data_IF_364921548651
#
_entry.id   IF_364921548651
#
_cell.length_a   1.000
_cell.length_b   1.000
_cell.length_c   1.000
_cell.angle_alpha   90.00
_cell.angle_beta   90.00
_cell.angle_gamma   90.00
#
_symmetry.space_group_name_H-M   'P 1'
#
loop_
_entity.id
_entity.type
_entity.pdbx_description
1 polymer ?
#
# COMPACT_ATOMS: atom_id res chain seq x y z
N UNK A 1 -10.26 13.38 32.76
CA UNK A 1 -11.13 14.28 32.08
C UNK A 1 -10.97 14.91 30.64
N UNK A 2 -9.23 15.33 31.31
CA UNK A 2 -8.61 16.32 30.26
C UNK A 2 -8.19 15.70 29.18
N UNK A 3 -8.00 14.44 29.00
CA UNK A 3 -7.59 13.70 27.43
C UNK A 3 -8.51 13.56 26.79
N UNK A 4 -9.56 13.09 26.52
CA UNK A 4 -11.15 13.32 25.85
C UNK A 4 -11.57 14.72 25.08
N UNK A 5 -10.90 15.60 25.59
CA UNK A 5 -11.31 16.97 25.44
C UNK A 5 -10.41 17.26 24.76
N UNK A 6 -9.12 16.66 24.88
CA UNK A 6 -7.86 16.85 23.60
C UNK A 6 -8.12 16.65 22.53
N UNK A 7 -8.57 15.25 22.65
CA UNK A 7 -8.25 14.30 21.27
C UNK A 7 -10.10 15.08 20.75
N UNK A 8 -11.09 15.50 20.79
CA UNK A 8 -11.85 15.95 20.20
C UNK A 8 -11.40 16.99 19.81
N UNK A 9 -10.87 18.08 20.83
CA UNK A 9 -10.63 19.42 19.79
C UNK A 9 -9.21 18.99 18.35
N UNK A 10 -8.71 17.80 18.50
CA UNK A 10 -7.24 17.80 17.57
C UNK A 10 -8.46 17.34 16.35
N UNK A 11 -9.44 16.21 16.76
CA UNK A 11 -9.88 16.23 15.38
C UNK A 11 -10.93 17.12 14.88
N UNK A 12 -11.51 18.10 15.77
CA UNK A 12 -12.24 19.16 15.22
C UNK A 12 -11.19 19.96 14.45
N UNK A 13 -10.31 20.64 15.15
CA UNK A 13 -8.88 21.15 14.39
C UNK A 13 -8.61 20.89 12.95
N UNK A 14 -8.33 19.54 13.34
CA UNK A 14 -8.07 18.92 11.96
C UNK A 14 -8.91 18.57 10.40
N UNK A 15 -9.84 18.60 11.13
CA UNK A 15 -11.62 18.51 10.48
C UNK A 15 -11.82 20.16 9.62
N UNK A 16 -11.80 20.98 10.50
CA UNK A 16 -11.44 22.73 10.17
C UNK A 16 -10.31 23.17 9.48
N UNK A 17 -9.22 22.45 9.51
CA UNK A 17 -8.10 23.13 8.95
C UNK A 17 -8.36 22.47 7.27
N UNK A 18 -8.31 21.06 7.22
CA UNK A 18 -8.91 20.61 5.88
C UNK A 18 -9.85 20.86 5.31
N UNK A 19 -11.02 21.30 5.77
CA UNK A 19 -12.19 21.68 4.98
C UNK A 19 -11.91 23.44 4.57
N UNK A 20 -10.12 24.02 4.53
CA UNK A 20 -9.81 25.23 3.92
C UNK A 20 -8.85 24.89 2.91
N UNK A 21 -8.30 23.74 2.63
CA UNK A 21 -7.36 24.04 1.85
C UNK A 21 -7.89 24.00 -0.01
N UNK A 22 -7.72 25.22 -0.48
CA UNK A 22 -8.30 25.50 -1.57
C UNK A 22 -6.84 25.33 -2.87
N UNK A 23 -7.67 24.30 -3.65
CA UNK A 23 -6.62 23.52 -4.64
C UNK A 23 -6.07 24.83 -5.67
N UNK A 24 -4.65 24.42 -5.85
CA UNK A 24 -3.72 25.44 -6.67
C UNK A 24 -4.70 25.48 -7.84
N UNK A 25 -4.96 26.76 -8.02
CA UNK A 25 -6.24 26.80 -9.62
C UNK A 25 -5.67 26.04 -11.04
N UNK A 26 -4.56 26.49 -11.24
CA UNK A 26 -3.99 25.27 -11.96
C UNK A 26 -4.24 24.03 -12.42
N UNK A 27 -3.91 23.41 -11.11
CA UNK A 27 -4.24 21.81 -10.75
C UNK A 27 -6.70 21.70 -10.56
N UNK A 28 -6.97 22.43 -9.97
CA UNK A 28 -8.22 22.59 -10.15
C UNK A 28 -9.04 22.51 -11.79
N UNK A 29 -8.25 23.97 -12.38
CA UNK A 29 -8.80 23.50 -13.83
C UNK A 29 -8.34 22.22 -14.72
N UNK A 30 -7.38 21.81 -14.68
CA UNK A 30 -6.63 20.80 -14.83
C UNK A 30 -8.02 19.62 -14.53
N UNK A 31 -8.06 19.19 -13.51
CA UNK A 31 -8.78 18.40 -13.15
C UNK A 31 -10.25 18.19 -13.70
N UNK A 32 -10.97 19.66 -13.28
CA UNK A 32 -12.49 19.67 -14.48
C UNK A 32 -12.20 19.86 -15.76
N UNK A 33 -11.39 19.48 -16.44
CA UNK A 33 -11.36 19.24 -17.68
C UNK A 33 -11.28 18.03 -17.71
N UNK A 34 -10.34 16.93 -17.10
CA UNK A 34 -9.89 15.61 -17.01
C UNK A 34 -11.11 15.29 -16.93
N UNK A 35 -12.42 15.52 -15.60
CA UNK A 35 -13.52 14.49 -15.16
C UNK A 35 -14.46 15.29 -15.50
N UNK A 36 -14.96 16.30 -16.51
CA UNK A 36 -15.62 17.09 -16.77
C UNK A 36 -17.03 16.86 -15.86
N UNK A 37 -18.07 16.46 -15.66
CA UNK A 37 -19.22 16.07 -14.67
C UNK A 37 -18.97 15.14 -13.71
N UNK A 38 -18.12 14.61 -13.36
CA UNK A 38 -17.69 13.59 -12.26
C UNK A 38 -16.73 14.54 -11.39
N UNK A 39 -16.00 15.90 -11.95
CA UNK A 39 -15.43 16.71 -11.49
C UNK A 39 -15.90 17.24 -9.67
N UNK A 40 -17.02 17.35 -10.04
CA UNK A 40 -17.87 17.62 -8.78
C UNK A 40 -18.08 16.49 -7.55
N UNK A 41 -18.06 15.30 -7.84
CA UNK A 41 -18.03 13.56 -6.82
C UNK A 41 -16.45 13.84 -6.42
N UNK A 42 -15.42 13.87 -7.35
CA UNK A 42 -14.09 13.89 -7.06
C UNK A 42 -13.77 15.07 -5.92
N UNK A 43 -14.39 16.17 -6.36
CA UNK A 43 -14.06 17.31 -5.03
C UNK A 43 -14.58 16.99 -3.97
N UNK A 44 -15.85 15.93 -3.77
CA UNK A 44 -16.59 15.86 -2.35
C UNK A 44 -15.55 14.89 -1.74
N UNK A 45 -14.59 13.93 -2.05
CA UNK A 45 -14.05 12.76 -1.90
C UNK A 45 -12.36 13.41 -1.90
N UNK A 46 -12.03 14.75 -1.96
CA UNK A 46 -10.73 15.44 -1.46
C UNK A 46 -10.41 15.55 -0.33
N UNK A 47 -11.38 15.54 0.68
CA UNK A 47 -10.93 15.38 2.53
C UNK A 47 -11.23 13.86 2.80
N UNK A 48 -11.28 12.94 2.10
CA UNK A 48 -11.72 11.94 2.59
C UNK A 48 -10.62 11.42 3.26
N UNK A 49 -10.33 10.30 4.57
CA UNK A 49 -9.11 9.80 4.90
C UNK A 49 -8.29 8.78 3.36
N UNK A 50 -7.14 8.97 3.23
CA UNK A 50 -6.46 7.63 2.23
C UNK A 50 -6.80 6.66 3.12
N UNK A 51 -7.18 5.28 2.01
CA UNK A 51 -7.48 4.12 2.23
C UNK A 51 -6.12 3.49 3.46
N UNK A 52 -6.23 2.90 3.73
CA UNK A 52 -4.65 2.58 4.48
C UNK A 52 -4.80 0.85 3.95
N UNK A 53 -3.80 0.02 3.59
CA UNK A 53 -4.22 -1.34 3.44
C UNK A 53 -2.83 -2.01 3.66
N UNK A 54 -3.06 -3.42 3.99
CA UNK A 54 -1.81 -4.56 4.21
C UNK A 54 -1.88 -5.86 2.92
N UNK A 55 -1.03 -5.96 2.62
CA UNK A 55 -0.66 -7.32 1.69
C UNK A 55 -0.47 -8.49 2.38
N UNK A 56 -0.66 -9.56 2.41
CA UNK A 56 -0.26 -10.99 2.70
C UNK A 56 1.38 -11.20 1.58
N UNK A 57 2.12 -11.63 2.20
CA UNK A 57 3.28 -12.00 2.03
C UNK A 57 2.95 -13.26 1.64
N UNK A 58 2.62 -13.96 0.43
CA UNK A 58 2.06 -15.70 0.41
C UNK A 58 3.41 -16.38 0.21
N UNK A 59 4.64 -15.70 0.38
CA UNK A 59 5.79 -16.65 0.04
C UNK A 59 5.85 -17.66 1.63
N UNK A 60 5.58 -16.88 2.81
CA UNK A 60 5.63 -17.23 4.09
C UNK A 60 4.36 -17.82 4.79
N UNK A 61 2.97 -17.53 4.76
CA UNK A 61 1.67 -17.74 4.67
C UNK A 61 0.95 -17.70 3.97
N UNK A 62 -0.17 -18.45 4.01
CA UNK A 62 -1.21 -18.37 3.08
C UNK A 62 -2.16 -17.30 3.57
N UNK A 63 -3.00 -17.12 2.82
CA UNK A 63 -4.45 -15.88 3.07
C UNK A 63 -5.40 -16.46 3.94
N UNK A 64 -5.05 -17.50 3.68
CA UNK A 64 -6.18 -18.37 5.01
C UNK A 64 -5.90 -18.64 6.33
N UNK A 65 -4.48 -18.66 6.12
CA UNK A 65 -3.63 -19.18 7.17
C UNK A 65 -3.61 -17.66 8.21
N UNK A 66 -3.21 -16.85 7.18
CA UNK A 66 -2.92 -15.63 7.98
C UNK A 66 -4.06 -14.73 8.47
N UNK A 67 -5.53 -14.54 8.48
CA UNK A 67 -7.35 -14.18 8.14
C UNK A 67 -6.79 -15.14 10.05
N UNK A 68 -6.93 -16.28 9.90
CA UNK A 68 -6.67 -17.16 11.37
C UNK A 68 -5.88 -16.45 12.41
N UNK A 69 -5.06 -16.23 12.29
CA UNK A 69 -3.90 -14.94 13.09
C UNK A 69 -3.81 -13.97 13.60
N UNK A 70 -4.95 -13.03 12.32
CA UNK A 70 -4.62 -11.98 11.82
C UNK A 70 -5.06 -10.95 13.40
N UNK A 71 -4.15 -10.38 13.55
CA UNK A 71 -4.48 -9.19 14.87
C UNK A 71 -5.29 -8.20 14.53
N UNK A 72 -5.92 -7.62 13.46
CA UNK A 72 -6.52 -6.30 12.64
C UNK A 72 -7.78 -6.65 12.17
N UNK A 73 -9.08 -5.98 12.35
CA UNK A 73 -9.84 -6.11 11.55
C UNK A 73 -9.34 -5.87 10.03
N UNK A 74 -9.98 -6.57 9.59
CA UNK A 74 -9.60 -6.39 7.76
C UNK A 74 -10.95 -6.52 6.99
N UNK A 75 -11.01 -5.94 6.29
CA UNK A 75 -11.83 -6.01 4.59
C UNK A 75 -11.39 -6.47 3.26
N UNK A 76 -11.18 -7.08 2.67
CA UNK A 76 -10.90 -7.27 1.53
C UNK A 76 -10.59 -6.61 0.47
N UNK A 77 -9.82 -6.27 -0.23
CA UNK A 77 -9.06 -5.60 -0.77
C UNK A 77 -9.83 -6.08 -2.71
N UNK A 78 -11.20 -5.77 -3.50
CA UNK A 78 -11.96 -6.49 -4.21
C UNK A 78 -10.87 -6.84 -5.22
N UNK A 79 -9.77 -6.48 -5.92
CA UNK A 79 -9.21 -6.59 -7.30
C UNK A 79 -7.74 -6.68 -6.76
N UNK A 80 -7.49 -7.88 -5.19
CA UNK A 80 -6.19 -8.40 -4.84
C UNK A 80 -6.65 -9.63 -4.78
N UNK A 81 -5.68 -10.61 -4.33
CA UNK A 81 -6.26 -12.19 -3.84
C UNK A 81 -5.51 -12.08 -2.50
N UNK A 82 -4.77 -10.96 -2.28
CA UNK A 82 -3.75 -11.36 -0.58
C UNK A 82 -3.87 -9.63 -0.17
N UNK A 83 -4.73 -8.92 -0.82
CA UNK A 83 -4.87 -6.82 -0.21
C UNK A 83 -6.25 -7.37 0.89
N UNK A 84 -5.91 -6.74 1.53
CA UNK A 84 -7.08 -5.73 2.68
C UNK A 84 -7.10 -4.26 2.92
N UNK A 85 -7.71 -3.88 3.62
CA UNK A 85 -8.11 -2.60 4.15
C UNK A 85 -7.75 -2.56 5.48
N UNK A 86 -7.27 -2.12 6.18
CA UNK A 86 -7.04 -1.64 7.47
C UNK A 86 -7.00 -0.73 8.24
N UNK A 87 -7.53 -0.18 9.21
CA UNK A 87 -7.49 0.29 10.24
C UNK A 87 -6.43 1.08 10.57
N UNK A 88 -5.85 2.54 10.17
CA UNK A 88 -4.92 3.26 10.41
C UNK A 88 -4.11 2.89 12.06
N UNK A 89 -5.71 3.38 12.44
CA UNK A 89 -5.37 3.06 14.19
C UNK A 89 -4.90 2.23 14.87
N UNK A 90 -5.04 0.83 14.52
CA UNK A 90 -4.81 -0.32 14.46
C UNK A 90 -3.02 -0.45 14.63
N UNK A 91 -2.29 0.05 13.92
CA UNK A 91 -0.86 0.84 13.93
C UNK A 91 -0.26 -0.78 13.25
N UNK A 92 -0.31 -1.04 12.01
CA UNK A 92 -0.02 -2.40 12.13
C UNK A 92 1.43 -2.21 11.20
N UNK A 93 2.52 -1.97 11.18
CA UNK A 93 3.58 -1.20 11.44
C UNK A 93 4.08 -1.54 12.41
N UNK A 94 3.29 -1.17 14.10
CA UNK A 94 4.21 -1.97 14.67
C UNK A 94 3.94 -3.06 15.35
N UNK A 95 3.14 -3.97 14.76
CA UNK A 95 3.05 -5.33 14.90
C UNK A 95 4.34 -6.20 14.85
N UNK A 96 4.79 -6.94 15.60
CA UNK A 96 5.62 -7.88 15.31
C UNK A 96 5.55 -8.77 13.76
N UNK A 97 4.64 -9.22 13.40
CA UNK A 97 4.30 -10.12 12.33
C UNK A 97 4.77 -8.69 10.92
N UNK A 98 4.79 -7.77 11.00
CA UNK A 98 5.22 -6.69 10.09
C UNK A 98 6.75 -6.64 9.70
N UNK A 99 7.04 -6.73 11.25
CA UNK A 99 8.80 -6.81 11.67
C UNK A 99 9.36 -8.59 10.65
N UNK A 100 8.01 -9.56 10.87
CA UNK A 100 8.29 -10.76 10.61
C UNK A 100 8.27 -11.04 9.07
N UNK A 101 7.75 -9.85 8.31
CA UNK A 101 7.75 -10.07 6.74
C UNK A 101 6.27 -10.80 6.73
N UNK A 102 5.17 -10.59 7.10
CA UNK A 102 4.19 -11.87 7.22
C UNK A 102 3.33 -10.70 6.03
N UNK A 103 3.17 -9.20 6.16
CA UNK A 103 2.43 -8.70 5.00
C UNK A 103 3.21 -7.39 4.54
N UNK A 104 3.09 -7.04 3.80
CA UNK A 104 3.47 -5.30 2.96
C UNK A 104 2.32 -4.51 3.25
N UNK A 105 3.17 -3.21 4.22
CA UNK A 105 1.52 -1.82 4.03
C UNK A 105 1.82 -1.27 3.12
N UNK A 106 0.47 -1.20 2.23
CA UNK A 106 0.63 -0.44 1.16
C UNK A 106 -0.84 0.04 0.67
N UNK A 107 -0.70 1.02 -0.15
CA UNK A 107 -1.99 1.65 -0.42
C UNK A 107 -2.97 0.76 -1.53
N UNK A 108 -4.47 0.77 -0.77
CA UNK A 108 -4.77 -0.46 -1.94
C UNK A 108 -5.18 -0.45 -3.70
N UNK A 109 -4.75 0.71 -3.90
CA UNK A 109 -4.76 0.96 -5.37
C UNK A 109 -3.23 0.91 -6.07
N UNK A 110 -2.36 1.29 -5.03
CA UNK A 110 -1.07 0.71 -5.71
C UNK A 110 -0.69 -0.75 -5.27
N UNK A 111 -1.66 -1.84 -4.99
CA UNK A 111 -1.50 -3.04 -5.51
C UNK A 111 -1.91 -3.78 -6.46
N UNK A 112 -2.59 -2.66 -7.32
CA UNK A 112 -3.27 -3.06 -8.82
C UNK A 112 -2.31 -3.83 -9.64
N UNK A 113 -1.13 -3.04 -10.07
CA UNK A 113 -0.33 -3.21 -11.07
C UNK A 113 0.77 -5.00 -10.69
N UNK A 114 0.72 -4.59 -9.78
CA UNK A 114 1.50 -6.31 -9.37
C UNK A 114 0.66 -7.26 -9.21
N UNK A 115 -0.75 -7.59 -8.73
CA UNK A 115 -1.52 -8.29 -8.62
C UNK A 115 -2.18 -8.52 -10.57
N UNK A 116 -2.35 -7.57 -11.27
CA UNK A 116 -2.94 -7.75 -12.61
C UNK A 116 -1.90 -8.67 -13.58
N UNK A 117 -0.48 -8.09 -13.09
CA UNK A 117 0.28 -8.91 -14.05
C UNK A 117 0.58 -10.30 -14.01
N UNK A 118 0.19 -11.32 -15.04
CA UNK A 118 0.44 -12.29 -15.17
C UNK A 118 1.61 -13.10 -14.93
N UNK A 119 2.24 -13.01 -13.61
CA UNK A 119 3.70 -13.26 -13.62
C UNK A 119 3.48 -15.26 -13.17
N UNK A 120 3.91 -15.77 -13.23
CA UNK A 120 3.92 -17.76 -13.05
C UNK A 120 5.56 -17.41 -12.49
N UNK A 121 5.74 -19.00 -11.78
CA UNK A 121 7.20 -19.75 -11.62
C UNK A 121 8.04 -19.64 -12.59
N UNK A 122 9.09 -19.10 -13.10
CA UNK A 122 10.37 -19.49 -13.71
C UNK A 122 10.10 -18.06 -15.15
N UNK A 123 9.44 -17.59 -14.62
CA UNK A 123 9.18 -15.86 -15.70
C UNK A 123 10.94 -14.94 -15.19
N UNK A 124 11.01 -13.93 -16.34
CA UNK A 124 11.63 -12.81 -15.83
C UNK A 124 10.67 -11.76 -16.08
N UNK A 125 11.21 -10.98 -14.76
CA UNK A 125 10.18 -9.81 -14.04
C UNK A 125 11.63 -8.51 -14.40
N UNK A 126 10.69 -7.58 -14.82
CA UNK A 126 11.70 -6.22 -14.78
C UNK A 126 10.66 -5.38 -14.14
N UNK A 127 10.57 -5.06 -12.77
CA UNK A 127 10.39 -3.66 -11.99
C UNK A 127 11.27 -2.72 -12.15
N UNK A 128 10.94 -1.74 -13.11
CA UNK A 128 11.33 -0.33 -13.44
C UNK A 128 12.14 0.60 -12.59
N UNK A 129 10.49 0.89 -11.54
CA UNK A 129 10.26 1.94 -10.19
C UNK A 129 10.21 0.99 -9.23
N UNK A 130 11.02 -0.23 -8.62
CA UNK A 130 10.75 -0.89 -7.53
C UNK A 130 10.50 -0.17 -6.30
N UNK A 131 11.44 0.80 -6.03
CA UNK A 131 11.54 1.34 -4.38
C UNK A 131 10.27 2.07 -3.78
N UNK A 132 9.72 1.48 -2.24
CA UNK A 132 10.74 0.64 -1.70
C UNK A 132 9.95 -0.35 -1.45
N UNK A 133 9.66 -0.89 -2.79
CA UNK A 133 9.34 -2.76 -3.09
C UNK A 133 7.76 -3.07 -2.59
N UNK A 134 7.16 -2.19 -2.85
CA UNK A 134 5.53 -2.64 -2.93
C UNK A 134 5.50 -3.83 -4.38
N UNK A 135 5.79 -3.06 -5.08
CA UNK A 135 5.65 -3.90 -6.47
C UNK A 135 6.63 -5.25 -6.53
N UNK A 136 7.77 -5.24 -6.25
CA UNK A 136 8.69 -5.78 -6.27
C UNK A 136 8.53 -7.47 -5.97
N UNK A 137 7.90 -6.79 -4.20
CA UNK A 137 7.87 -7.78 -3.21
C UNK A 137 6.63 -8.76 -3.71
N UNK A 138 5.51 -8.30 -3.92
CA UNK A 138 4.90 -9.07 -5.04
C UNK A 138 4.83 -10.02 -6.05
N UNK A 139 5.37 -9.35 -7.42
CA UNK A 139 6.16 -9.66 -8.28
C UNK A 139 6.97 -11.11 -7.65
N UNK A 140 7.86 -10.96 -6.51
CA UNK A 140 9.04 -12.15 -6.54
C UNK A 140 8.02 -12.85 -5.44
N UNK A 141 6.95 -12.32 -4.44
CA UNK A 141 6.15 -13.89 -3.91
C UNK A 141 5.32 -14.75 -5.08
N UNK A 142 4.97 -14.08 -6.50
CA UNK A 142 4.15 -14.51 -7.52
C UNK A 142 5.23 -15.79 -8.42
N UNK A 143 6.87 -14.93 -8.06
CA UNK A 143 7.40 -16.18 -8.67
C UNK A 143 8.10 -17.23 -7.84
N UNK A 144 7.42 -17.24 -6.53
CA UNK A 144 8.02 -18.47 -6.13
C UNK A 144 9.19 -19.38 -5.79
N UNK A 145 10.39 -18.20 -5.92
CA UNK A 145 12.01 -18.27 -6.07
C UNK A 145 12.31 -18.91 -7.25
N UNK A 146 11.43 -19.20 -8.35
CA UNK A 146 11.50 -19.45 -9.52
C UNK A 146 11.94 -18.06 -10.51
N UNK A 147 12.67 -18.23 -11.43
CA UNK A 147 12.81 -17.16 -12.29
C UNK A 147 14.17 -16.31 -11.94
N UNK A 148 13.84 -15.14 -12.38
CA UNK A 148 14.06 -13.95 -12.10
C UNK A 148 13.64 -12.72 -11.81
N UNK A 149 13.78 -12.19 -10.65
CA UNK A 149 13.07 -10.94 -10.75
C UNK A 149 14.41 -9.64 -10.89
N UNK A 150 14.31 -8.76 -11.48
CA UNK A 150 14.85 -7.19 -11.74
C UNK A 150 14.37 -6.31 -10.92
N UNK A 151 14.95 -5.24 -9.78
CA UNK A 151 14.37 -4.54 -9.06
C UNK A 151 15.37 -3.04 -9.25
N UNK A 152 14.80 -2.19 -10.39
CA UNK A 152 15.66 -0.87 -10.14
C UNK A 152 14.79 0.38 -9.67
N UNK A 153 15.15 1.05 -9.36
CA UNK A 153 15.13 2.42 -9.09
C UNK A 153 16.31 3.21 -9.10
N UNK A 154 15.91 4.48 -9.77
CA UNK A 154 17.01 5.83 -10.20
C UNK A 154 18.19 6.20 -8.69
N UNK A 155 16.79 5.80 -7.66
CA UNK A 155 16.82 6.60 -6.00
C UNK A 155 18.11 5.86 -5.28
N UNK A 156 19.26 6.16 -5.10
CA UNK A 156 20.05 5.17 -4.34
C UNK A 156 19.18 5.43 -3.05
N UNK A 157 19.06 6.54 -2.58
CA UNK A 157 18.71 6.06 -1.35
C UNK A 157 17.14 5.38 -0.81
N UNK A 158 16.48 5.46 -2.23
CA UNK A 158 15.22 4.57 -1.79
C UNK A 158 15.75 3.22 -1.99
N UNK A 159 16.78 2.29 -2.68
CA UNK A 159 17.16 1.45 -3.20
C UNK A 159 17.27 0.86 -1.45
N UNK A 160 17.85 1.35 -0.68
CA UNK A 160 17.88 0.54 0.67
C UNK A 160 16.80 0.07 1.38
N UNK A 161 15.67 0.85 0.91
CA UNK A 161 13.93 0.46 1.35
C UNK A 161 14.03 -0.71 1.09
N UNK A 162 13.82 -0.56 -0.82
CA UNK A 162 13.79 -1.70 -1.74
C UNK A 162 14.26 -3.39 -1.21
N UNK A 163 15.35 -2.92 -1.29
CA UNK A 163 16.60 -4.25 -0.23
C UNK A 163 16.35 -4.69 0.70
N UNK A 164 16.07 -4.07 1.97
CA UNK A 164 15.31 -4.31 3.33
C UNK A 164 13.75 -5.22 2.76
N UNK A 165 13.12 -4.72 1.95
CA UNK A 165 11.67 -5.36 2.11
C UNK A 165 12.25 -6.49 1.24
N UNK A 166 12.64 -6.52 0.16
CA UNK A 166 13.13 -7.95 -0.33
C UNK A 166 13.72 -8.90 0.13
N UNK A 167 14.70 -8.54 0.98
CA UNK A 167 14.99 -9.41 2.09
C UNK A 167 14.08 -9.91 2.92
N UNK A 168 13.06 -9.04 3.83
CA UNK A 168 12.19 -8.90 4.72
C UNK A 168 11.11 -10.00 4.36
N UNK A 169 10.74 -9.96 3.13
CA UNK A 169 9.91 -10.80 2.47
C UNK A 169 10.59 -12.07 2.21
N UNK A 170 11.68 -12.46 2.05
CA UNK A 170 12.40 -13.72 1.76
C UNK A 170 12.51 -14.22 0.46
N UNK A 171 12.61 -12.98 -0.58
CA UNK A 171 12.99 -13.39 -2.02
C UNK A 171 14.56 -13.38 -2.20
N UNK A 172 14.59 -14.41 -3.08
CA UNK A 172 15.91 -15.14 -3.43
C UNK A 172 15.93 -15.12 -4.78
N UNK A 173 15.25 -14.60 -5.40
CA UNK A 173 15.72 -14.61 -7.05
C UNK A 173 15.41 -12.71 -7.58
N UNK A 174 15.64 -12.41 -7.00
CA UNK A 174 16.04 -10.22 -7.00
C UNK A 174 17.65 -10.15 -7.37
N UNK A 175 17.28 -9.23 -8.49
CA UNK A 175 18.89 -8.52 -8.53
C UNK A 175 18.38 -6.91 -8.88
#
# INVERSE_FOLDING_TARGET
INSWILLQKDIVLRAFLKKNMKLPELFEEKMRRLLGEDFSEYEKHLDDPAYYGIRVNTLKISVEDFLKICPFHVTKVPWTDNGFYVDREEKPSKHPYYHAGLYYIQEPSAMTPASYLPVEPGDRVLDLCGAPGGKSTELGAKLRGEGLLVSNDVSISRTKALIRNIEMFGIRNDM
#
